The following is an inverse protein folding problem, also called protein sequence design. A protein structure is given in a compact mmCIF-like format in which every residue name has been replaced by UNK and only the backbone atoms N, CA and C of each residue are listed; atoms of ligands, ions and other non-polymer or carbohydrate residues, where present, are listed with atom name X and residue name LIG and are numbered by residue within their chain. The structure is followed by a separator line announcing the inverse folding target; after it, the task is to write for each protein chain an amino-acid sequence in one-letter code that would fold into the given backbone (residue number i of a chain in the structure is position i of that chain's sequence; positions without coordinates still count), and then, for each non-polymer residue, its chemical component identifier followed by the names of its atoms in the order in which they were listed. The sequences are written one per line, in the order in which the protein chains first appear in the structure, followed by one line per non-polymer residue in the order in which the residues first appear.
data_IF_938810116727
#
_entry.id   IF_938810116727
#
_cell.length_a   1.000
_cell.length_b   1.000
_cell.length_c   1.000
_cell.angle_alpha   90.00
_cell.angle_beta   90.00
_cell.angle_gamma   90.00
#
_symmetry.space_group_name_H-M   'P 1'
#
loop_
_entity.id
_entity.type
_entity.pdbx_description
1 polymer ?
#
# COMPACT_ATOMS: atom_id res chain seq x y z
N UNK A 1 29.86 -13.01 -30.31
CA UNK A 1 30.42 -13.56 -28.85
C UNK A 1 28.96 -13.58 -28.52
N UNK A 2 28.45 -14.71 -27.83
CA UNK A 2 27.24 -14.76 -27.12
C UNK A 2 27.19 -14.07 -25.66
N UNK A 3 26.61 -12.84 -25.58
CA UNK A 3 26.15 -11.81 -24.15
C UNK A 3 25.92 -13.55 -23.15
N UNK A 4 27.28 -13.35 -22.15
CA UNK A 4 26.52 -14.27 -20.82
C UNK A 4 25.41 -13.99 -20.28
N UNK A 5 24.40 -14.92 -20.49
CA UNK A 5 22.92 -14.74 -19.66
C UNK A 5 23.40 -14.71 -18.31
N UNK A 6 23.12 -13.75 -17.59
CA UNK A 6 23.32 -13.42 -15.94
C UNK A 6 21.96 -13.78 -15.38
N UNK A 7 22.03 -14.89 -14.42
CA UNK A 7 21.21 -15.34 -13.68
C UNK A 7 21.25 -14.50 -12.50
N UNK A 8 19.73 -13.98 -12.50
CA UNK A 8 19.12 -13.80 -10.89
C UNK A 8 18.49 -14.19 -10.02
N UNK A 9 18.29 -13.77 -9.19
CA UNK A 9 17.56 -15.20 -8.00
C UNK A 9 16.91 -14.33 -7.67
N UNK A 10 15.65 -14.79 -6.80
CA UNK A 10 14.52 -14.06 -6.12
C UNK A 10 14.85 -12.75 -5.24
N UNK A 11 16.11 -12.72 -4.48
CA UNK A 11 16.54 -11.73 -3.98
C UNK A 11 16.54 -10.49 -4.39
N UNK A 12 17.67 -10.70 -5.71
CA UNK A 12 17.81 -9.77 -6.60
C UNK A 12 16.67 -9.01 -7.26
N UNK A 13 15.47 -9.99 -7.75
CA UNK A 13 14.41 -9.66 -8.48
C UNK A 13 13.43 -8.99 -7.38
N UNK A 14 13.86 -9.14 -6.10
CA UNK A 14 12.74 -8.03 -4.96
C UNK A 14 13.29 -6.75 -4.75
N UNK A 15 15.10 -6.76 -5.04
CA UNK A 15 15.68 -5.17 -5.16
C UNK A 15 15.16 -4.70 -6.66
N UNK A 16 15.47 -5.44 -7.50
CA UNK A 16 14.73 -4.33 -9.23
C UNK A 16 13.42 -4.11 -8.56
N UNK A 17 12.06 -4.82 -8.37
CA UNK A 17 10.89 -4.60 -8.08
C UNK A 17 10.71 -3.41 -7.31
N UNK A 18 11.54 -3.53 -6.00
CA UNK A 18 11.41 -2.63 -5.11
C UNK A 18 10.15 -3.21 -3.95
N UNK A 19 10.11 -4.25 -3.72
CA UNK A 19 8.63 -5.07 -3.22
C UNK A 19 10.44 -6.67 -2.39
N UNK A 20 9.18 -7.05 -1.35
CA UNK A 20 10.01 -8.32 -0.43
C UNK A 20 10.01 -9.42 -1.59
N UNK A 21 10.71 -10.28 -1.14
CA UNK A 21 10.99 -12.08 -1.88
C UNK A 21 9.76 -12.84 -1.98
N UNK A 22 9.19 -12.76 -0.55
CA UNK A 22 7.43 -13.50 -0.73
C UNK A 22 6.53 -12.46 -1.69
N UNK A 23 6.95 -11.21 -1.69
CA UNK A 23 5.96 -10.27 -2.69
C UNK A 23 6.21 -11.02 -4.29
N UNK A 24 7.73 -11.30 -4.53
CA UNK A 24 8.19 -11.91 -5.50
C UNK A 24 7.33 -13.33 -6.19
N UNK A 25 7.70 -13.87 -4.95
CA UNK A 25 7.33 -15.19 -5.28
C UNK A 25 5.49 -15.29 -5.54
N UNK A 26 4.89 -14.28 -5.02
CA UNK A 26 3.27 -14.45 -5.03
C UNK A 26 3.32 -13.84 -7.04
N UNK A 27 3.92 -12.91 -6.98
CA UNK A 27 4.19 -12.48 -8.06
C UNK A 27 4.07 -13.49 -9.62
N UNK A 28 5.15 -14.21 -8.96
CA UNK A 28 5.62 -15.49 -10.30
C UNK A 28 4.54 -16.74 -10.10
N UNK A 29 3.54 -16.78 -9.27
CA UNK A 29 2.98 -17.67 -9.30
C UNK A 29 0.97 -17.18 -9.76
N UNK A 30 1.18 -15.71 -9.32
CA UNK A 30 -0.18 -14.70 -9.75
C UNK A 30 -0.18 -14.32 -10.84
N UNK A 31 0.77 -13.64 -11.02
CA UNK A 31 0.80 -12.67 -12.63
C UNK A 31 1.07 -13.71 -13.88
N UNK A 32 0.45 -13.87 -14.93
CA UNK A 32 0.65 -14.20 -15.86
C UNK A 32 1.98 -13.96 -16.49
N UNK A 33 2.60 -12.52 -16.81
CA UNK A 33 3.23 -12.22 -17.68
C UNK A 33 4.53 -12.16 -16.84
N UNK A 34 4.45 -12.78 -15.74
CA UNK A 34 5.96 -13.21 -14.89
C UNK A 34 6.44 -14.31 -15.84
N UNK A 35 8.24 -13.38 -15.82
CA UNK A 35 9.13 -14.13 -16.69
C UNK A 35 9.36 -15.95 -16.24
N UNK A 36 9.38 -16.79 -17.33
CA UNK A 36 9.90 -18.77 -17.02
C UNK A 36 10.91 -18.03 -16.43
N UNK A 37 11.20 -19.15 -15.07
CA UNK A 37 13.12 -19.23 -15.36
C UNK A 37 13.27 -20.39 -15.95
N UNK A 38 14.70 -19.63 -16.09
CA UNK A 38 15.97 -20.43 -17.09
C UNK A 38 16.69 -21.26 -16.27
N UNK A 39 16.07 -21.77 -15.03
CA UNK A 39 17.17 -22.23 -13.86
C UNK A 39 18.35 -23.43 -14.63
N UNK A 40 19.67 -23.29 -13.97
CA UNK A 40 20.23 -24.65 -14.55
C UNK A 40 20.38 -25.03 -14.08
N UNK A 41 20.43 -26.58 -14.45
CA UNK A 41 21.02 -27.56 -13.33
C UNK A 41 21.92 -27.32 -12.33
N UNK A 42 22.51 -26.98 -12.61
CA UNK A 42 23.80 -26.64 -11.04
C UNK A 42 23.00 -25.89 -10.14
N UNK A 43 21.87 -25.23 -10.70
CA UNK A 43 20.62 -24.28 -9.34
C UNK A 43 19.69 -24.46 -8.49
N UNK A 44 19.70 -25.07 -6.98
CA UNK A 44 18.20 -25.75 -6.18
C UNK A 44 17.55 -24.47 -6.41
N UNK A 45 18.03 -23.32 -6.65
CA UNK A 45 16.45 -22.51 -6.46
C UNK A 45 16.31 -21.63 -8.18
N UNK A 46 14.94 -21.27 -8.23
CA UNK A 46 14.84 -20.83 -9.83
C UNK A 46 15.46 -19.82 -9.85
N UNK A 47 16.20 -19.53 -11.46
CA UNK A 47 17.05 -18.49 -11.46
C UNK A 47 16.13 -17.48 -12.81
N UNK A 48 16.06 -16.46 -13.20
CA UNK A 48 15.66 -15.86 -14.44
C UNK A 48 16.81 -15.15 -15.09
N UNK A 49 16.22 -14.88 -16.46
CA UNK A 49 17.47 -13.69 -17.21
C UNK A 49 17.58 -12.12 -16.63
N UNK A 50 18.39 -11.96 -16.20
CA UNK A 50 18.59 -10.40 -15.79
C UNK A 50 17.65 -9.32 -16.88
N UNK A 51 18.11 -9.73 -18.42
CA UNK A 51 17.49 -8.39 -19.08
C UNK A 51 15.86 -9.02 -19.47
N UNK A 52 15.37 -10.13 -19.04
CA UNK A 52 14.07 -10.95 -19.43
C UNK A 52 13.10 -9.86 -18.05
N UNK A 53 13.72 -10.03 -16.56
CA UNK A 53 13.27 -9.26 -15.95
C UNK A 53 13.31 -7.87 -15.90
N UNK A 54 14.29 -7.50 -16.21
CA UNK A 54 14.27 -5.88 -16.31
C UNK A 54 13.17 -5.12 -17.19
N UNK A 55 12.91 -5.79 -18.40
CA UNK A 55 12.07 -5.72 -19.45
C UNK A 55 10.86 -5.76 -18.87
N UNK A 56 10.13 -7.15 -18.32
CA UNK A 56 9.12 -7.06 -17.23
C UNK A 56 8.96 -6.12 -16.33
N UNK A 57 10.20 -5.35 -15.25
CA UNK A 57 9.91 -4.61 -14.15
C UNK A 57 9.33 -3.18 -14.91
N UNK A 58 9.92 -3.13 -16.07
CA UNK A 58 9.95 -1.56 -17.00
C UNK A 58 8.18 -1.52 -17.18
N UNK A 59 8.00 -2.58 -17.81
CA UNK A 59 6.80 -2.79 -18.52
C UNK A 59 5.68 -3.02 -17.32
N UNK A 60 5.60 -3.51 -16.48
CA UNK A 60 4.88 -3.51 -15.17
C UNK A 60 4.74 -2.17 -14.42
N UNK A 61 6.00 -1.20 -14.24
CA UNK A 61 6.17 0.24 -13.82
C UNK A 61 5.19 0.90 -14.60
N UNK A 62 5.57 0.38 -16.14
CA UNK A 62 4.67 1.43 -17.33
C UNK A 62 3.06 0.79 -17.21
N UNK A 63 2.84 -0.13 -17.25
CA UNK A 63 1.13 -0.59 -16.85
C UNK A 63 0.93 -0.06 -15.65
N UNK A 64 1.56 -0.12 -14.13
CA UNK A 64 1.04 0.49 -12.65
C UNK A 64 1.03 2.54 -12.45
N UNK A 65 1.56 2.63 -13.81
CA UNK A 65 1.08 4.59 -14.31
C UNK A 65 0.26 4.78 -14.74
N UNK A 66 -0.32 3.89 -15.57
CA UNK A 66 -1.64 3.80 -16.64
C UNK A 66 -2.64 3.16 -15.23
N UNK A 67 -2.86 2.74 -14.52
CA UNK A 67 -3.98 2.07 -13.55
C UNK A 67 -4.29 3.13 -12.56
N UNK A 68 -5.30 3.98 -13.48
CA UNK A 68 -6.28 5.13 -12.21
C UNK A 68 -6.96 4.08 -11.58
N UNK A 69 -6.75 4.08 -10.20
CA UNK A 69 -6.72 3.45 -8.77
C UNK A 69 -5.81 3.22 -7.82
N UNK A 70 -4.72 3.37 -7.90
CA UNK A 70 -3.94 3.69 -6.61
C UNK A 70 -2.51 4.52 -6.90
N UNK A 71 -2.88 5.72 -6.70
CA UNK A 71 -2.40 6.67 -6.25
C UNK A 71 -0.78 6.24 -5.20
N UNK A 72 0.44 7.10 -5.66
CA UNK A 72 1.27 6.49 -4.84
C UNK A 72 0.60 6.99 -3.06
N UNK A 73 0.82 6.30 -2.32
CA UNK A 73 0.25 6.35 -0.85
C UNK A 73 1.31 7.72 -0.35
N UNK A 74 0.22 8.51 -0.67
CA UNK A 74 0.37 10.08 -0.41
C UNK A 74 -0.34 9.84 1.44
N UNK A 75 0.38 9.97 2.28
CA UNK A 75 -0.08 9.66 3.23
C UNK A 75 0.31 8.39 4.01
N UNK A 76 1.95 8.08 4.11
CA UNK A 76 2.11 6.74 4.46
C UNK A 76 2.00 6.38 5.96
N UNK A 77 2.24 7.41 6.54
CA UNK A 77 2.08 7.23 7.93
C UNK A 77 0.06 6.83 8.14
N UNK A 78 0.59 5.58 8.79
CA UNK A 78 -1.11 5.03 9.69
C UNK A 78 -1.18 4.92 11.23
N UNK A 79 -2.02 5.30 12.03
CA UNK A 79 -1.98 5.73 13.14
C UNK A 79 -3.17 4.32 13.45
N UNK A 80 -2.76 3.74 14.76
CA UNK A 80 -3.64 3.04 15.42
C UNK A 80 -3.86 3.67 16.54
N UNK A 81 -5.22 4.12 16.40
CA UNK A 81 -5.91 5.06 17.85
C UNK A 81 -6.53 4.51 18.78
N UNK A 82 -6.16 4.43 20.36
CA UNK A 82 -6.82 3.89 21.23
C UNK A 82 -8.65 3.60 21.26
N UNK A 83 -9.20 2.98 21.69
CA UNK A 83 -10.80 2.56 21.34
C UNK A 83 -11.30 4.00 22.24
N UNK A 84 -10.88 5.23 23.06
CA UNK A 84 -11.22 6.24 23.82
C UNK A 84 -11.30 7.53 22.91
N UNK A 85 -10.31 7.50 22.04
CA UNK A 85 -9.57 8.55 20.72
C UNK A 85 -10.80 8.12 19.44
N UNK A 86 -10.79 7.02 18.93
CA UNK A 86 -11.69 6.58 18.10
C UNK A 86 -13.58 6.87 18.48
N UNK A 87 -13.87 6.78 19.63
CA UNK A 87 -15.30 7.04 20.11
C UNK A 87 -15.36 8.40 19.95
N UNK A 88 -14.38 9.41 21.00
CA UNK A 88 -13.97 10.76 20.49
C UNK A 88 -14.41 11.03 18.93
N UNK A 89 -13.31 10.58 18.26
CA UNK A 89 -13.26 11.24 16.79
C UNK A 89 -15.16 10.55 16.03
N UNK A 90 -15.50 10.03 16.78
CA UNK A 90 -17.01 9.19 16.05
C UNK A 90 -18.19 10.02 17.18
N UNK A 91 -17.87 10.82 17.97
CA UNK A 91 -18.79 11.43 18.72
C UNK A 91 -18.89 12.88 18.57
N UNK A 92 -17.39 13.09 17.55
CA UNK A 92 -17.53 14.56 16.99
C UNK A 92 -17.61 14.81 15.70
N UNK A 93 -18.12 13.78 14.82
CA UNK A 93 -18.34 13.65 13.65
C UNK A 93 -20.10 13.80 13.68
N UNK A 94 -20.30 12.91 14.05
CA UNK A 94 -21.80 13.09 14.70
C UNK A 94 -22.34 14.30 15.06
N UNK A 95 -21.57 15.21 15.56
CA UNK A 95 -22.02 16.61 16.19
C UNK A 95 -21.99 17.69 14.85
N UNK A 96 -20.75 17.43 14.25
CA UNK A 96 -20.24 18.07 13.35
C UNK A 96 -20.62 18.32 11.80
N UNK A 97 -21.93 16.93 11.73
CA UNK A 97 -22.23 16.83 10.21
C UNK A 97 -23.17 15.19 10.11
N UNK A 98 -22.76 14.40 8.69
CA UNK A 98 -23.59 13.59 8.32
C UNK A 98 -22.13 12.66 8.60
N UNK A 99 -22.69 11.11 8.44
CA UNK A 99 -21.57 9.93 8.41
C UNK A 99 -21.24 10.02 6.51
N UNK A 100 -21.64 10.40 5.72
CA UNK A 100 -21.68 10.09 4.58
C UNK A 100 -21.17 11.45 3.87
N UNK A 101 -20.50 12.85 4.94
CA UNK A 101 -19.83 13.86 4.89
C UNK A 101 -18.45 13.54 4.90
N UNK A 102 -18.41 12.91 5.83
CA UNK A 102 -17.00 12.05 6.10
C UNK A 102 -16.25 11.15 5.48
N UNK A 103 -17.71 10.17 5.19
CA UNK A 103 -16.99 9.14 3.90
C UNK A 103 -16.47 10.01 2.95
N UNK A 104 -17.20 10.65 2.23
CA UNK A 104 -16.54 11.24 0.77
C UNK A 104 -15.69 12.15 0.97
N UNK A 105 -15.13 13.00 2.34
CA UNK A 105 -14.42 13.72 3.06
C UNK A 105 -12.98 12.90 2.41
N UNK A 106 -13.01 11.57 3.42
CA UNK A 106 -11.75 11.20 3.69
C UNK A 106 -11.65 9.84 2.43
N UNK A 107 -12.79 9.48 1.11
CA UNK A 107 -12.21 8.94 0.25
C UNK A 107 -12.35 7.77 0.25
N UNK A 108 -13.30 7.23 1.30
CA UNK A 108 -13.54 5.41 1.99
C UNK A 108 -15.12 5.41 1.65
N UNK A 109 -14.83 4.02 2.33
CA UNK A 109 -16.37 3.62 2.17
C UNK A 109 -16.71 3.63 3.17
N UNK A 110 -18.46 3.58 3.43
CA UNK A 110 -18.88 3.62 5.12
C UNK A 110 -18.69 2.38 5.93
N UNK A 111 -18.49 1.39 5.40
CA UNK A 111 -17.60 0.04 6.07
C UNK A 111 -16.64 0.34 6.52
N UNK A 112 -15.60 0.44 5.41
CA UNK A 112 -13.88 1.19 6.34
C UNK A 112 -14.19 2.19 7.32
N UNK A 113 -14.89 3.05 7.33
CA UNK A 113 -14.97 4.39 7.97
C UNK A 113 -15.24 3.48 9.82
N UNK A 114 -16.67 2.62 9.56
CA UNK A 114 -16.81 2.17 10.79
C UNK A 114 -15.60 1.45 11.12
N UNK A 115 -15.11 0.63 10.72
CA UNK A 115 -13.95 -0.36 10.45
C UNK A 115 -12.86 0.80 11.53
N UNK A 116 -12.88 1.81 11.17
CA UNK A 116 -11.73 2.63 11.82
C UNK A 116 -12.08 3.39 13.25
N UNK A 117 -13.38 3.22 13.22
CA UNK A 117 -14.21 3.48 14.96
C UNK A 117 -13.97 2.41 15.83
N UNK A 118 -13.91 1.10 15.48
CA UNK A 118 -13.84 -0.01 16.15
C UNK A 118 -12.56 -0.38 16.15
N UNK A 119 -11.64 0.45 15.62
CA UNK A 119 -10.48 -0.03 15.96
C UNK A 119 -9.44 -1.12 14.93
N UNK A 120 -10.71 -1.84 14.29
CA UNK A 120 -9.93 -2.97 13.17
C UNK A 120 -8.89 -2.85 12.41
N UNK A 121 -9.38 -1.76 12.01
CA UNK A 121 -8.42 -1.01 10.73
C UNK A 121 -7.37 0.35 11.68
N UNK A 122 -6.54 0.10 10.48
CA UNK A 122 -5.82 1.71 11.43
C UNK A 122 -6.16 3.10 10.15
N UNK A 123 -6.01 4.25 10.92
CA UNK A 123 -6.33 5.38 10.25
C UNK A 123 -5.01 5.56 9.25
N UNK A 124 -5.31 6.18 8.11
CA UNK A 124 -4.26 6.92 7.04
C UNK A 124 -3.94 8.55 7.96
N UNK A 125 -2.77 8.84 7.75
CA UNK A 125 -2.87 10.14 8.19
C UNK A 125 -3.43 11.45 7.67
N UNK A 126 -3.78 11.16 6.52
CA UNK A 126 -4.36 12.38 5.26
C UNK A 126 -6.16 12.34 5.85
N UNK A 127 -6.61 10.84 5.86
CA UNK A 127 -8.10 10.77 6.67
C UNK A 127 -8.21 11.60 7.98
N UNK A 128 -7.39 11.90 8.74
CA UNK A 128 -7.38 12.56 10.28
C UNK A 128 -7.23 14.19 10.01
N UNK A 129 -6.25 14.19 9.18
CA UNK A 129 -5.89 15.73 8.51
C UNK A 129 -6.83 16.27 8.58
N UNK A 130 -7.69 15.63 7.00
CA UNK A 130 -8.93 16.31 6.66
C UNK A 130 -9.88 16.18 7.41
N UNK A 131 -10.32 15.03 8.95
CA UNK A 131 -11.27 15.54 9.56
C UNK A 131 -10.70 16.24 10.41
N UNK A 132 -9.53 16.65 10.95
CA UNK A 132 -9.00 17.84 11.76
C UNK A 132 -9.38 19.42 11.38
N UNK A 133 -9.18 19.17 9.95
CA UNK A 133 -9.62 20.46 9.25
C UNK A 133 -11.36 20.91 9.38
N UNK A 134 -11.90 19.56 8.72
CA UNK A 134 -13.42 19.65 8.72
C UNK A 134 -14.08 19.92 10.33
N UNK A 135 -13.37 19.37 11.53
CA UNK A 135 -13.98 19.69 12.76
C UNK A 135 -13.67 20.98 13.77
N UNK A 136 -12.46 21.85 12.82
CA UNK A 136 -11.74 22.97 13.00
C UNK A 136 -10.89 23.10 14.61
N UNK A 137 -10.17 21.95 14.13
CA UNK A 137 -8.92 21.03 14.84
C UNK A 137 -7.72 20.86 14.54
N UNK A 138 -6.81 20.17 14.95
CA UNK A 138 -5.13 20.00 14.64
C UNK A 138 -5.06 18.63 14.98
N UNK A 139 -4.14 17.92 14.34
CA UNK A 139 -4.17 16.67 14.14
C UNK A 139 -4.02 15.86 15.43
N UNK A 140 -3.05 16.68 16.24
CA UNK A 140 -2.83 16.14 17.79
C UNK A 140 -3.59 15.84 18.49
N UNK A 141 -4.93 17.17 18.32
CA UNK A 141 -6.07 17.78 19.45
C UNK A 141 -6.96 16.43 18.71
N UNK A 142 -7.56 15.67 17.70
CA UNK A 142 -8.07 15.17 17.62
C UNK A 142 -7.82 13.74 18.05
N UNK A 143 -6.41 13.53 17.80
CA UNK A 143 -6.10 12.01 18.10
C UNK A 143 -6.03 11.26 19.78
N UNK A 144 -5.49 12.95 20.46
CA UNK A 144 -4.98 12.76 21.62
C UNK A 144 -3.90 12.87 21.78
N UNK A 145 -2.83 13.05 20.55
CA UNK A 145 -1.47 12.79 20.35
C UNK A 145 -0.96 14.13 20.89
N UNK A 146 -1.17 14.63 22.39
CA UNK A 146 -0.51 15.49 23.08
C UNK A 146 0.46 14.80 24.34
N UNK A 147 1.65 14.64 23.40
CA UNK A 147 3.15 14.83 24.24
C UNK A 147 3.63 15.61 24.67
#
# INVERSE_FOLDING_TARGET
MMAKTEIVGYAEIADMMKISVPGVMKAARTDPSFPKPITPPSMRSPGWDRQVMQKYVDQRGAKSAGRSGRPPAVGSKRYKLPAEANAEIERRIRAAGTFAEFVSLAEISDNALRQRFSGKTTWREIELERFAQRLGTTFDELTGTHR
#
